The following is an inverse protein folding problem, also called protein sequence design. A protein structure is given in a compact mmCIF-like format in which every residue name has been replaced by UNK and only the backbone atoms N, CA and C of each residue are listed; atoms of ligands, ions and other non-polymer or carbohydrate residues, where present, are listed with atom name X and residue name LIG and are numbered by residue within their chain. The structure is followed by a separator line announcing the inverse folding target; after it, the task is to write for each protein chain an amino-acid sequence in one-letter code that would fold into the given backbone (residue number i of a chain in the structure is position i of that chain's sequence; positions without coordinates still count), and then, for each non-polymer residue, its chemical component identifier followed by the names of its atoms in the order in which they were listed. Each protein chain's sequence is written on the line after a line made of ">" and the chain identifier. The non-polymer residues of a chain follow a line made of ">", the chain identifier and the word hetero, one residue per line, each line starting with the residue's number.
data_IF_634207752560
#
_entry.id   IF_634207752560
#
_cell.length_a   1.000
_cell.length_b   1.000
_cell.length_c   1.000
_cell.angle_alpha   90.00
_cell.angle_beta   90.00
_cell.angle_gamma   90.00
#
_symmetry.space_group_name_H-M   'P 1'
#
loop_
_entity.id
_entity.type
_entity.pdbx_description
1 polymer ?
#
# COMPACT_ATOMS: atom_id res chain seq x y z
N UNK A 1 20.44 -0.60 -6.30
CA UNK A 1 19.41 0.63 -6.69
C UNK A 1 19.84 1.41 -5.73
N UNK A 2 19.41 2.43 -5.58
CA UNK A 2 19.49 3.50 -5.12
C UNK A 2 18.20 3.43 -3.81
N UNK A 3 18.59 3.56 -2.77
CA UNK A 3 17.47 3.54 -1.05
C UNK A 3 16.80 4.56 -1.81
N UNK A 4 15.31 4.07 -1.58
CA UNK A 4 14.14 5.20 -2.15
C UNK A 4 13.60 5.76 -0.66
N UNK A 5 13.29 4.71 0.36
CA UNK A 5 13.02 4.75 1.89
C UNK A 5 13.37 4.07 2.85
N UNK A 6 13.89 4.65 3.82
CA UNK A 6 14.12 4.37 5.31
C UNK A 6 13.52 4.42 6.28
N UNK A 7 12.89 3.40 6.94
CA UNK A 7 12.69 3.89 8.51
C UNK A 7 14.36 3.80 9.61
N UNK A 8 14.76 4.60 10.15
CA UNK A 8 16.07 4.36 11.41
C UNK A 8 15.65 4.13 12.73
N UNK A 9 15.24 3.70 13.24
CA UNK A 9 14.76 2.78 14.47
C UNK A 9 13.79 4.21 15.00
N UNK A 10 12.59 3.74 14.30
CA UNK A 10 11.44 4.58 14.51
C UNK A 10 10.56 3.71 15.55
N UNK A 11 10.42 4.61 16.45
CA UNK A 11 9.08 4.52 17.64
C UNK A 11 7.94 5.53 17.21
N UNK A 12 6.87 5.11 17.29
CA UNK A 12 5.70 5.93 16.81
C UNK A 12 4.47 5.68 17.23
N UNK A 13 3.46 6.55 17.31
CA UNK A 13 1.99 5.95 18.03
C UNK A 13 1.14 7.23 17.89
N UNK A 14 0.05 6.99 18.51
CA UNK A 14 -1.22 8.23 19.06
C UNK A 14 -0.71 8.77 20.44
N UNK A 15 -0.59 9.85 20.35
CA UNK A 15 -0.24 11.06 21.31
C UNK A 15 0.83 10.70 22.30
N UNK A 16 0.81 9.61 23.31
CA UNK A 16 1.66 8.92 24.30
C UNK A 16 1.55 7.48 24.26
N UNK A 17 0.86 6.51 23.53
CA UNK A 17 1.04 5.32 23.14
C UNK A 17 1.64 5.01 21.91
N UNK A 18 2.69 4.16 21.80
CA UNK A 18 3.84 3.52 21.18
C UNK A 18 2.38 2.14 20.92
N UNK A 19 2.73 2.19 19.39
CA UNK A 19 2.32 1.11 18.49
C UNK A 19 3.68 0.59 17.60
N UNK A 20 4.38 1.46 17.53
CA UNK A 20 5.27 0.91 16.35
C UNK A 20 6.41 1.17 17.73
N UNK A 21 7.39 -0.16 17.60
CA UNK A 21 8.93 0.19 18.82
C UNK A 21 9.78 -0.05 17.80
N UNK A 22 10.76 0.84 17.41
CA UNK A 22 12.11 0.66 16.98
C UNK A 22 12.41 -0.06 15.77
N UNK A 23 11.35 0.75 14.70
CA UNK A 23 11.13 -0.21 12.93
C UNK A 23 12.13 0.51 12.84
N UNK A 24 13.18 -1.07 11.95
CA UNK A 24 14.07 -0.42 10.72
C UNK A 24 13.87 -1.57 9.82
N UNK A 25 13.89 -0.49 8.60
CA UNK A 25 14.03 -1.77 7.31
C UNK A 25 14.14 -0.19 6.47
N UNK A 26 13.95 -0.62 4.86
CA UNK A 26 14.68 -0.12 3.68
C UNK A 26 13.95 -0.05 3.05
N UNK A 27 13.92 0.26 1.88
CA UNK A 27 12.99 0.27 0.36
C UNK A 27 13.85 0.85 -0.54
N UNK A 28 14.19 0.15 -2.00
CA UNK A 28 14.93 0.94 -2.77
C UNK A 28 13.67 1.16 -3.54
N UNK A 29 14.82 1.81 -5.24
CA UNK A 29 13.38 2.53 -6.03
C UNK A 29 13.16 1.24 -6.73
N UNK A 30 11.84 1.48 -7.21
CA UNK A 30 11.36 0.45 -8.28
C UNK A 30 10.93 -0.92 -7.35
N UNK A 31 10.93 -0.90 -5.82
CA UNK A 31 11.12 -1.88 -5.25
C UNK A 31 9.68 -1.91 -4.54
N UNK A 32 8.96 -3.29 -4.20
CA UNK A 32 7.86 -3.45 -3.68
C UNK A 32 7.96 -4.46 -2.95
N UNK A 33 7.01 -3.93 -1.16
CA UNK A 33 7.28 -4.57 -0.16
C UNK A 33 5.82 -4.91 0.62
N UNK A 34 6.13 -6.44 0.86
CA UNK A 34 4.74 -6.46 1.77
C UNK A 34 5.19 -6.21 2.62
N UNK A 35 4.05 -5.84 3.58
CA UNK A 35 3.92 -5.84 5.25
C UNK A 35 2.65 -6.71 6.08
N UNK A 36 3.43 -7.88 6.15
CA UNK A 36 2.36 -9.30 6.97
C UNK A 36 2.65 -9.04 8.48
N UNK A 37 1.59 -9.48 9.20
CA UNK A 37 1.33 -9.41 10.64
C UNK A 37 -0.16 -9.49 10.43
N UNK A 38 -0.47 -9.92 12.03
CA UNK A 38 -1.78 -10.40 12.63
C UNK A 38 -2.54 -8.88 12.53
N UNK A 39 -3.58 -8.94 12.78
CA UNK A 39 -4.90 -7.48 12.91
C UNK A 39 -4.23 -6.69 14.16
N UNK A 40 -4.10 -5.59 14.07
CA UNK A 40 -3.72 -4.91 14.90
C UNK A 40 -2.51 -5.09 15.73
N UNK A 41 -1.32 -5.49 15.02
CA UNK A 41 0.12 -5.41 14.98
C UNK A 41 0.64 -3.84 14.99
N UNK A 42 0.25 -3.28 14.41
CA UNK A 42 0.83 -1.90 13.89
C UNK A 42 0.95 -1.63 12.32
N UNK A 43 0.56 -2.85 11.37
CA UNK A 43 0.56 -2.21 9.77
C UNK A 43 -0.01 -0.85 8.94
N UNK A 44 -1.33 -0.70 9.55
CA UNK A 44 -2.12 0.94 9.12
C UNK A 44 -1.35 1.47 10.04
N UNK A 45 -0.73 1.71 11.10
CA UNK A 45 -0.03 2.66 11.95
C UNK A 45 1.31 2.94 11.51
N UNK A 46 1.77 1.74 10.83
CA UNK A 46 2.84 1.80 10.04
C UNK A 46 3.14 2.68 8.88
N UNK A 47 1.66 2.91 8.01
CA UNK A 47 1.42 3.88 6.50
C UNK A 47 0.74 4.79 7.34
N UNK A 48 0.38 5.42 8.28
CA UNK A 48 -0.04 6.24 9.03
C UNK A 48 1.10 7.00 9.35
N UNK A 49 1.95 6.82 9.85
CA UNK A 49 3.88 6.67 10.02
C UNK A 49 3.93 7.41 9.29
N UNK A 50 4.22 6.65 7.92
CA UNK A 50 4.98 7.11 6.70
C UNK A 50 4.26 8.32 5.95
N UNK A 51 2.38 8.36 6.59
CA UNK A 51 2.07 9.52 6.11
C UNK A 51 1.77 11.24 6.93
N UNK A 52 2.74 10.64 7.85
CA UNK A 52 2.45 11.60 9.12
C UNK A 52 1.25 12.30 9.60
N UNK A 53 0.22 10.99 9.65
CA UNK A 53 -1.01 11.60 10.78
C UNK A 53 -0.72 10.58 12.28
N UNK A 54 0.70 9.87 12.41
CA UNK A 54 1.17 9.60 13.62
C UNK A 54 2.49 10.44 14.57
N UNK A 55 3.08 10.37 15.48
CA UNK A 55 3.44 11.02 16.68
C UNK A 55 5.04 10.34 15.85
N UNK A 56 5.90 10.49 15.30
CA UNK A 56 6.92 9.71 15.73
C UNK A 56 7.96 10.44 16.89
N UNK A 57 7.95 9.44 18.04
CA UNK A 57 8.57 9.90 19.19
C UNK A 57 10.55 9.92 19.26
N UNK A 58 10.97 8.35 18.07
CA UNK A 58 12.26 8.56 18.66
C UNK A 58 12.94 8.12 16.91
N UNK A 59 13.96 7.74 16.00
CA UNK A 59 14.00 7.43 14.99
C UNK A 59 13.97 8.46 14.23
N UNK A 60 14.25 8.55 12.37
CA UNK A 60 14.10 9.15 11.39
C UNK A 60 13.42 8.19 10.35
N UNK A 61 12.65 8.98 9.33
CA UNK A 61 12.18 8.47 8.49
C UNK A 61 12.54 9.56 7.28
N UNK A 62 13.41 8.69 6.17
CA UNK A 62 14.17 9.30 4.95
C UNK A 62 13.55 8.65 3.70
N UNK A 63 13.02 9.81 3.18
CA UNK A 63 12.67 9.43 1.97
C UNK A 63 13.52 10.36 0.60
N UNK A 64 13.92 8.83 -0.49
CA UNK A 64 14.81 9.95 -1.30
C UNK A 64 16.17 10.46 -0.55
N UNK A 65 16.86 10.21 0.29
CA UNK A 65 17.81 10.86 1.08
C UNK A 65 17.58 11.94 2.07
N UNK A 66 15.91 12.43 2.05
CA UNK A 66 15.25 13.57 2.81
C UNK A 66 15.19 13.18 4.08
N UNK A 67 15.39 14.12 5.02
CA UNK A 67 14.50 13.63 6.37
C UNK A 67 13.28 14.07 6.62
N UNK A 68 12.33 13.25 6.23
CA UNK A 68 10.77 13.72 6.41
C UNK A 68 9.59 13.51 7.49
N UNK A 69 10.75 13.08 8.46
CA UNK A 69 9.93 12.65 9.99
C UNK A 69 9.13 13.47 10.65
N UNK A 70 9.49 14.80 10.13
CA UNK A 70 8.31 15.94 10.76
C UNK A 70 7.61 16.51 9.58
N UNK A 71 7.50 16.48 8.49
CA UNK A 71 6.66 16.83 8.03
C UNK A 71 5.51 16.40 7.81
N UNK A 72 4.22 17.34 7.80
CA UNK A 72 3.37 17.14 7.55
C UNK A 72 2.48 16.30 6.01
N UNK A 73 1.65 15.72 6.43
CA UNK A 73 1.22 14.67 4.84
C UNK A 73 1.08 15.91 3.85
N UNK A 74 0.41 16.46 3.57
CA UNK A 74 0.69 17.24 2.22
C UNK A 74 1.97 17.91 1.70
N UNK A 75 3.25 17.76 2.24
CA UNK A 75 4.49 17.55 1.92
C UNK A 75 5.06 16.39 1.27
N UNK A 76 4.71 15.44 2.37
CA UNK A 76 4.66 14.04 1.73
C UNK A 76 4.03 13.51 0.72
N UNK A 77 3.17 13.72 0.65
CA UNK A 77 1.92 13.80 -0.80
C UNK A 77 3.07 14.68 -1.92
N UNK A 78 3.38 16.28 -1.81
CA UNK A 78 3.60 16.92 -2.63
C UNK A 78 5.40 15.78 -2.87
N UNK A 79 5.78 15.02 -2.43
CA UNK A 79 6.92 14.59 -2.37
C UNK A 79 7.28 13.18 -3.17
N UNK A 80 5.69 12.57 -3.60
CA UNK A 80 5.47 11.55 -4.41
C UNK A 80 4.65 10.57 -3.65
N UNK A 81 4.78 10.98 -2.37
CA UNK A 81 3.90 9.73 -1.28
C UNK A 81 2.52 9.56 -2.14
N UNK A 82 1.73 8.45 -2.16
CA UNK A 82 0.56 8.23 -2.64
C UNK A 82 0.33 7.28 -1.84
N UNK A 83 -1.18 6.94 -1.48
CA UNK A 83 -1.96 6.49 -0.38
C UNK A 83 -3.22 6.28 -0.85
N UNK A 84 -3.53 4.51 -0.65
CA UNK A 84 -5.14 4.22 -0.73
C UNK A 84 -4.89 3.87 0.74
N UNK A 85 -6.11 4.27 1.18
CA UNK A 85 -6.81 3.65 3.17
C UNK A 85 -7.52 2.59 2.08
N UNK A 86 -8.02 1.87 3.64
CA UNK A 86 -8.77 0.46 3.71
C UNK A 86 -10.12 1.02 3.29
N UNK A 87 -10.72 2.27 3.65
CA UNK A 87 -11.76 2.33 3.67
C UNK A 87 -11.93 3.07 2.18
N UNK A 88 -11.04 2.98 1.46
CA UNK A 88 -11.05 3.46 0.05
C UNK A 88 -11.37 5.11 -0.15
N UNK A 89 -12.05 5.39 0.38
CA UNK A 89 -12.15 7.33 0.43
C UNK A 89 -12.68 7.93 -0.41
N UNK A 90 -13.57 6.77 -1.32
CA UNK A 90 -13.93 7.76 -2.72
C UNK A 90 -15.04 8.41 -2.56
N UNK A 91 -15.16 9.86 -2.93
CA UNK A 91 -15.99 10.82 -3.22
C UNK A 91 -17.34 10.35 -3.84
N UNK A 92 -18.48 10.33 -2.66
CA UNK A 92 -20.00 9.06 -3.30
C UNK A 92 -20.54 9.87 -4.34
N UNK A 93 -20.43 11.69 -4.06
CA UNK A 93 -21.20 12.53 -4.86
C UNK A 93 -20.36 12.76 -6.21
N UNK A 94 -19.34 12.30 -6.25
CA UNK A 94 -18.60 12.86 -7.60
C UNK A 94 -18.95 12.02 -8.57
N UNK A 95 -18.35 11.52 -9.89
CA UNK A 95 -18.41 11.04 -10.96
C UNK A 95 -17.18 10.70 -10.74
N UNK A 96 -17.19 9.13 -11.28
CA UNK A 96 -15.50 8.27 -11.39
C UNK A 96 -14.34 9.14 -12.18
N UNK A 97 -14.23 10.49 -13.06
CA UNK A 97 -14.14 10.86 -13.89
C UNK A 97 -13.58 12.03 -12.95
N UNK A 98 -14.66 13.00 -12.70
CA UNK A 98 -14.39 14.07 -11.29
C UNK A 98 -13.67 13.54 -10.48
N UNK A 99 -13.90 12.02 -9.51
CA UNK A 99 -12.89 11.58 -8.47
C UNK A 99 -11.48 11.15 -8.98
N UNK A 100 -11.33 10.97 -10.01
CA UNK A 100 -9.88 10.99 -10.89
C UNK A 100 -9.24 12.59 -10.84
N UNK A 101 -10.21 13.16 -11.63
CA UNK A 101 -9.24 14.72 -12.11
C UNK A 101 -9.34 15.55 -10.67
N UNK A 102 -10.40 15.77 -9.70
CA UNK A 102 -10.06 16.76 -8.69
C UNK A 102 -8.43 16.44 -7.84
N UNK A 103 -7.62 15.87 -7.74
CA UNK A 103 -6.71 15.69 -7.23
C UNK A 103 -5.54 15.69 -8.41
N UNK A 104 -5.72 15.51 -9.64
CA UNK A 104 -4.68 15.13 -10.78
C UNK A 104 -3.71 16.18 -10.57
N UNK A 105 -2.67 15.83 -10.74
CA UNK A 105 -0.97 16.63 -11.32
C UNK A 105 -0.59 16.62 -12.55
N UNK A 106 0.30 17.05 -12.71
CA UNK A 106 0.80 17.25 -13.97
C UNK A 106 2.11 15.44 -13.96
N UNK A 107 2.17 14.80 -15.02
CA UNK A 107 3.02 13.48 -14.83
C UNK A 107 2.77 12.33 -15.97
N UNK A 108 3.48 11.40 -15.53
CA UNK A 108 3.11 10.48 -16.30
C UNK A 108 1.69 9.49 -16.23
N UNK A 109 0.82 9.65 -14.99
CA UNK A 109 -0.34 9.15 -15.20
C UNK A 109 -1.39 10.29 -15.16
N UNK A 110 -2.24 10.21 -16.21
CA UNK A 110 -3.34 11.37 -16.89
C UNK A 110 -4.07 9.95 -17.12
N UNK A 111 -5.75 10.50 -17.25
CA UNK A 111 -7.22 9.79 -17.18
C UNK A 111 -7.13 8.98 -18.92
N UNK A 112 -6.26 9.05 -18.95
CA UNK A 112 -6.13 8.34 -20.76
C UNK A 112 -5.44 6.90 -20.12
N UNK A 113 -4.09 7.45 -19.29
CA UNK A 113 -3.36 6.17 -18.62
C UNK A 113 -4.11 5.27 -18.04
N UNK A 114 -4.62 6.15 -16.76
CA UNK A 114 -5.84 5.53 -15.52
C UNK A 114 -7.05 4.31 -16.27
N UNK A 115 -7.55 5.13 -17.38
CA UNK A 115 -8.57 4.64 -18.26
C UNK A 115 -7.81 3.04 -19.17
N UNK A 116 -6.66 3.29 -19.44
CA UNK A 116 -6.03 2.18 -19.92
C UNK A 116 -6.05 1.11 -19.02
N UNK A 117 -5.13 1.35 -18.28
CA UNK A 117 -5.04 0.20 -16.73
C UNK A 117 -6.09 -0.37 -16.23
N UNK A 118 -7.63 0.22 -16.05
CA UNK A 118 -8.63 0.16 -15.09
C UNK A 118 -9.54 0.51 -16.50
N UNK A 119 -9.59 -0.16 -17.53
CA UNK A 119 -10.82 -0.09 -17.97
C UNK A 119 -11.93 -0.17 -17.67
N UNK A 120 -12.39 -0.54 -16.74
CA UNK A 120 -13.69 -0.63 -16.41
C UNK A 120 -14.48 0.46 -15.66
N UNK A 121 -12.80 1.31 -15.19
CA UNK A 121 -13.78 2.79 -14.93
C UNK A 121 -13.83 3.88 -15.78
N UNK A 122 -13.46 3.37 -17.14
CA UNK A 122 -13.49 4.22 -18.38
C UNK A 122 -15.14 3.84 -18.59
N UNK A 123 -15.55 2.50 -18.53
CA UNK A 123 -17.07 2.04 -18.91
C UNK A 123 -17.80 3.08 -18.02
N UNK A 124 -17.47 3.41 -16.34
CA UNK A 124 -18.54 3.81 -15.61
C UNK A 124 -17.96 5.40 -15.16
N UNK A 125 -17.50 5.80 -16.30
CA UNK A 125 -16.73 7.35 -15.98
C UNK A 125 -17.74 8.50 -16.04
N UNK A 126 -19.18 7.96 -16.26
CA UNK A 126 -20.03 9.33 -15.75
C UNK A 126 -20.55 8.84 -14.54
N UNK A 127 -20.91 7.62 -13.60
CA UNK A 127 -21.72 7.19 -12.78
C UNK A 127 -20.72 7.71 -11.25
N UNK A 128 -21.53 7.93 -10.99
CA UNK A 128 -20.97 8.87 -9.16
C UNK A 128 -20.16 7.42 -8.70
N UNK A 129 -19.52 7.78 -7.46
CA UNK A 129 -18.91 6.59 -6.41
C UNK A 129 -19.56 5.91 -6.00
N UNK A 130 -21.16 6.20 -5.43
CA UNK A 130 -21.76 5.76 -4.52
C UNK A 130 -22.44 4.60 -5.71
N UNK A 131 -22.05 4.69 -7.02
CA UNK A 131 -23.30 3.65 -7.80
C UNK A 131 -22.36 2.20 -7.98
N UNK A 132 -20.80 2.64 -7.65
CA UNK A 132 -19.90 1.42 -8.17
C UNK A 132 -19.98 0.15 -7.03
N UNK A 133 -19.69 -0.88 -7.40
CA UNK A 133 -19.38 -1.72 -6.54
C UNK A 133 -17.90 -1.84 -5.91
N UNK A 134 -17.85 -2.60 -4.91
CA UNK A 134 -16.63 -2.50 -4.02
C UNK A 134 -15.50 -2.35 -4.94
N UNK A 135 -15.17 -3.58 -5.90
CA UNK A 135 -13.91 -2.92 -6.66
C UNK A 135 -13.86 -2.10 -7.73
N UNK A 136 -15.31 -1.87 -8.00
CA UNK A 136 -14.59 -0.71 -8.77
C UNK A 136 -14.18 0.80 -7.93
N UNK A 137 -15.07 0.72 -6.87
CA UNK A 137 -14.27 1.91 -5.63
C UNK A 137 -12.94 1.35 -5.58
N UNK A 138 -12.52 0.31 -5.26
CA UNK A 138 -10.75 0.20 -4.56
C UNK A 138 -10.04 0.27 -6.31
N UNK A 139 -10.52 -0.11 -7.54
CA UNK A 139 -9.97 0.49 -8.94
C UNK A 139 -9.67 1.75 -8.65
N UNK A 140 -11.17 2.84 -8.24
CA UNK A 140 -10.97 4.06 -8.05
C UNK A 140 -10.34 4.81 -7.56
N UNK A 141 -9.98 4.14 -6.38
CA UNK A 141 -9.10 4.59 -4.98
C UNK A 141 -7.68 4.81 -5.24
N UNK A 142 -7.46 3.42 -5.92
CA UNK A 142 -6.11 2.98 -6.49
C UNK A 142 -5.69 4.50 -7.87
N UNK A 143 -6.52 4.24 -8.77
CA UNK A 143 -6.93 5.65 -9.92
C UNK A 143 -6.03 6.87 -9.41
N UNK A 144 -7.29 7.11 -8.52
CA UNK A 144 -7.14 8.10 -8.23
C UNK A 144 -5.35 8.67 -7.68
N UNK A 145 -5.12 7.55 -6.44
CA UNK A 145 -3.86 7.87 -5.83
C UNK A 145 -2.93 7.92 -7.19
N UNK A 146 -3.03 7.29 -8.07
CA UNK A 146 -1.95 7.44 -9.53
C UNK A 146 -2.02 8.73 -10.06
N UNK A 147 -3.25 9.13 -9.60
CA UNK A 147 -3.32 10.61 -10.78
C UNK A 147 -2.58 11.72 -10.13
N UNK A 148 -2.37 11.40 -8.91
CA UNK A 148 -1.23 12.26 -8.20
C UNK A 148 0.22 12.22 -8.48
N UNK A 149 0.46 11.42 -9.40
CA UNK A 149 1.79 10.62 -10.03
C UNK A 149 2.74 10.63 -9.19
N UNK A 150 2.83 9.21 -7.88
CA UNK A 150 3.13 9.12 -7.17
C UNK A 150 4.39 8.31 -7.72
N UNK A 151 5.53 8.57 -6.57
CA UNK A 151 6.76 7.90 -6.68
C UNK A 151 7.19 6.28 -5.84
N UNK A 152 6.22 6.52 -5.08
CA UNK A 152 5.61 5.71 -3.46
C UNK A 152 4.06 5.37 -3.97
N UNK A 153 3.79 4.55 -3.87
CA UNK A 153 2.43 4.31 -3.67
C UNK A 153 2.68 2.91 -2.23
N UNK A 154 1.29 3.24 -1.47
CA UNK A 154 0.79 2.91 -0.32
C UNK A 154 -0.39 2.39 -0.63
N UNK A 155 -0.56 0.94 -0.34
CA UNK A 155 -2.17 -0.11 -0.34
C UNK A 155 -2.30 -0.34 0.95
N UNK A 156 -3.42 -0.21 1.67
CA UNK A 156 -4.12 -0.69 2.63
C UNK A 156 -5.01 -1.61 2.54
N UNK A 157 -4.61 -3.24 2.95
CA UNK A 157 -5.54 -4.43 2.98
C UNK A 157 -6.18 -3.92 1.37
N UNK A 158 -5.80 -3.58 0.11
CA UNK A 158 -6.55 -3.38 -1.28
C UNK A 158 -7.26 -4.58 -1.73
N UNK A 159 -7.41 -5.78 -1.13
CA UNK A 159 -8.28 -6.83 -1.36
C UNK A 159 -9.26 -7.36 -0.31
N UNK A 160 -9.19 -6.60 0.71
CA UNK A 160 -10.60 -6.82 1.44
C UNK A 160 -11.90 -6.70 1.14
N UNK A 161 -12.59 -7.68 1.22
CA UNK A 161 -14.03 -7.57 0.83
C UNK A 161 -14.68 -7.65 -0.32
N UNK A 162 -13.61 -7.84 -0.86
CA UNK A 162 -13.53 -8.41 -2.64
C UNK A 162 -14.23 -9.59 -2.94
N UNK A 163 -14.52 -9.87 -3.86
CA UNK A 163 -15.13 -11.45 -4.48
C UNK A 163 -13.74 -11.87 -5.22
N UNK A 164 -13.65 -13.17 -5.50
CA UNK A 164 -12.24 -13.29 -5.69
C UNK A 164 -11.86 -13.00 -6.98
N UNK A 165 -12.81 -12.74 -7.92
CA UNK A 165 -12.62 -12.79 -9.21
C UNK A 165 -12.33 -10.91 -9.66
N UNK A 166 -12.01 -10.29 -9.07
CA UNK A 166 -12.04 -8.93 -8.62
C UNK A 166 -10.69 -8.53 -7.71
N UNK A 167 -10.37 -9.72 -7.06
CA UNK A 167 -8.92 -9.89 -6.32
C UNK A 167 -8.35 -10.02 -6.90
N UNK A 168 -8.28 -11.64 -8.23
CA UNK A 168 -7.30 -11.60 -9.50
C UNK A 168 -7.06 -10.74 -10.16
N UNK A 169 -8.01 -10.32 -10.64
CA UNK A 169 -8.23 -8.62 -11.34
C UNK A 169 -6.91 -7.36 -11.03
N UNK A 170 -7.60 -7.40 -9.56
CA UNK A 170 -6.62 -6.37 -9.29
C UNK A 170 -5.23 -6.72 -8.55
N UNK A 171 -4.93 -7.75 -7.91
CA UNK A 171 -3.45 -8.59 -7.73
C UNK A 171 -3.02 -8.36 -8.88
N UNK A 172 -3.44 -8.83 -10.21
CA UNK A 172 -2.59 -8.81 -11.24
C UNK A 172 -2.64 -7.35 -11.63
N UNK A 173 -3.07 -6.37 -11.22
CA UNK A 173 -2.64 -4.92 -11.77
C UNK A 173 -1.78 -4.20 -10.93
N UNK A 174 -1.92 -4.71 -9.57
CA UNK A 174 -0.77 -4.00 -8.28
C UNK A 174 0.58 -4.79 -8.93
N UNK A 175 0.45 -5.88 -9.37
CA UNK A 175 1.72 -6.80 -9.78
C UNK A 175 2.32 -6.23 -11.04
N UNK A 176 1.12 -5.72 -12.05
CA UNK A 176 1.97 -4.42 -13.07
C UNK A 176 2.56 -3.52 -12.76
N UNK A 177 1.88 -2.48 -11.57
CA UNK A 177 2.44 -1.37 -11.51
C UNK A 177 3.72 -1.47 -10.99
N UNK A 178 4.16 -2.96 -9.86
CA UNK A 178 5.47 -2.93 -9.23
C UNK A 178 6.33 -3.28 -10.48
N UNK A 179 6.13 -4.02 -11.25
CA UNK A 179 6.76 -5.20 -12.23
C UNK A 179 7.34 -3.95 -13.24
N UNK A 180 6.20 -3.55 -13.98
CA UNK A 180 6.25 -2.79 -15.62
C UNK A 180 6.45 -1.52 -15.12
N UNK A 181 5.51 -0.96 -14.68
CA UNK A 181 6.11 0.52 -14.09
C UNK A 181 6.84 1.13 -13.14
N UNK A 182 7.59 0.21 -12.56
CA UNK A 182 9.20 0.85 -11.79
C UNK A 182 8.32 1.34 -10.94
N UNK A 183 7.20 1.56 -10.40
CA UNK A 183 6.50 2.30 -9.22
C UNK A 183 7.02 1.50 -7.87
N UNK A 184 7.52 2.55 -7.03
CA UNK A 184 7.88 1.62 -5.84
C UNK A 184 6.33 1.89 -4.66
N UNK A 185 6.43 0.34 -4.12
CA UNK A 185 5.32 0.24 -3.23
C UNK A 185 5.11 -0.49 -2.18
N UNK A 186 4.14 -0.19 -1.19
CA UNK A 186 4.50 -0.81 0.23
C UNK A 186 2.49 -1.42 0.04
N UNK A 187 2.52 -2.59 0.21
CA UNK A 187 1.41 -3.30 0.02
C UNK A 187 1.00 -4.29 1.67
N UNK A 188 -0.04 -3.47 2.44
CA UNK A 188 -0.21 -4.23 3.96
C UNK A 188 -1.60 -5.06 3.38
N UNK A 189 -1.31 -6.15 3.64
CA UNK A 189 -2.21 -7.23 3.66
C UNK A 189 -2.57 -8.29 4.39
N UNK A 190 -4.04 -8.92 4.98
CA UNK A 190 -3.96 -9.98 5.80
C UNK A 190 -4.17 -11.20 4.97
N UNK A 191 -3.90 -11.76 3.68
CA UNK A 191 -3.89 -13.04 2.91
C UNK A 191 -2.20 -13.16 2.62
N UNK A 192 -1.50 -13.43 3.56
CA UNK A 192 0.27 -13.12 3.41
C UNK A 192 0.48 -13.85 1.78
N UNK A 193 -0.25 -15.08 1.74
CA UNK A 193 0.24 -15.32 0.00
C UNK A 193 0.50 -14.53 -1.30
N UNK A 194 -1.10 -13.90 -1.35
CA UNK A 194 -1.26 -12.69 -2.27
C UNK A 194 -0.31 -10.99 -2.24
N UNK A 195 0.00 -11.68 -1.12
CA UNK A 195 1.16 -10.15 -0.84
C UNK A 195 2.06 -10.56 -1.18
N UNK A 196 2.66 -11.64 -0.97
CA UNK A 196 3.95 -12.12 -1.55
C UNK A 196 4.15 -12.28 -3.18
N UNK A 197 2.99 -13.39 -3.69
CA UNK A 197 3.31 -13.04 -4.64
C UNK A 197 3.05 -11.61 -5.60
N UNK A 198 2.95 -10.65 -5.09
CA UNK A 198 2.90 -8.88 -5.85
C UNK A 198 3.79 -8.27 -5.37
N UNK A 199 5.04 -8.48 -4.18
CA UNK A 199 5.95 -8.19 -4.08
C UNK A 199 7.16 -8.20 -4.27
N UNK A 200 8.25 -7.78 -4.12
CA UNK A 200 9.61 -8.67 -4.38
C UNK A 200 10.41 -8.72 -2.86
N UNK A 201 10.07 -7.78 -2.12
CA UNK A 201 10.66 -7.98 -0.19
C UNK A 201 9.28 -7.70 0.57
N UNK A 202 9.28 -8.74 1.70
CA UNK A 202 8.53 -8.39 2.99
C UNK A 202 9.16 -8.52 4.36
N UNK A 203 7.71 -7.69 5.10
CA UNK A 203 8.75 -7.60 6.29
C UNK A 203 7.27 -8.40 7.40
N UNK A 204 7.71 -9.13 8.22
CA UNK A 204 6.74 -9.41 9.51
C UNK A 204 6.84 -8.72 10.81
N UNK A 205 5.28 -7.52 10.77
CA UNK A 205 5.24 -7.36 12.25
C UNK A 205 4.28 -8.47 13.41
N UNK A 206 4.93 -7.59 14.44
CA UNK A 206 4.56 -8.42 15.62
C UNK A 206 4.91 -7.73 16.59
N UNK A 207 3.53 -7.15 17.47
CA UNK A 207 3.41 -6.29 18.86
C UNK A 207 4.13 -5.14 18.31
N UNK A 208 4.25 -4.40 17.14
CA UNK A 208 4.96 -3.09 16.50
C UNK A 208 6.44 -3.01 16.41
N UNK A 209 6.54 -4.42 15.74
CA UNK A 209 8.12 -4.53 15.89
C UNK A 209 8.61 -5.37 14.74
N UNK A 210 9.52 -5.13 13.73
CA UNK A 210 9.89 -5.90 12.43
C UNK A 210 10.23 -7.35 12.98
N UNK A 211 9.51 -8.51 13.22
CA UNK A 211 10.26 -10.21 13.70
C UNK A 211 10.73 -10.80 12.35
N UNK A 212 10.40 -10.71 11.26
CA UNK A 212 11.46 -10.90 10.14
C UNK A 212 10.70 -9.90 8.99
N UNK A 213 12.37 -10.03 8.26
CA UNK A 213 12.63 -9.42 6.87
C UNK A 213 13.55 -9.99 5.54
N UNK A 214 12.91 -9.92 4.55
CA UNK A 214 13.84 -11.07 3.20
C UNK A 214 13.17 -11.00 2.22
N UNK A 215 13.61 -11.33 1.00
CA UNK A 215 12.53 -11.54 -0.14
C UNK A 215 11.46 -12.32 -0.03
N UNK A 216 10.38 -11.83 -0.68
CA UNK A 216 8.97 -12.25 -0.49
C UNK A 216 9.00 -14.07 -1.38
N UNK A 217 9.70 -13.79 -2.68
CA UNK A 217 9.62 -15.20 -2.81
C UNK A 217 9.79 -16.46 -1.64
N UNK A 218 11.33 -16.21 -1.23
CA UNK A 218 12.27 -17.04 -0.14
C UNK A 218 11.04 -17.32 0.88
N UNK A 219 10.03 -16.58 1.69
CA UNK A 219 9.54 -16.55 2.66
C UNK A 219 8.24 -16.94 2.01
N UNK A 220 7.55 -17.36 1.23
CA UNK A 220 6.73 -17.87 0.27
C UNK A 220 6.73 -19.14 -0.27
N UNK A 221 8.17 -19.55 -0.40
CA UNK A 221 8.66 -20.89 -0.53
C UNK A 221 8.93 -21.54 0.93
N UNK A 222 8.83 -21.12 2.13
CA UNK A 222 8.42 -21.41 3.37
C UNK A 222 7.48 -21.79 3.97
N UNK A 223 6.61 -22.34 3.92
CA UNK A 223 5.15 -22.12 4.61
C UNK A 223 5.41 -22.76 6.10
N UNK A 224 6.30 -23.57 6.64
CA UNK A 224 6.77 -23.37 7.97
C UNK A 224 7.07 -22.16 8.89
N UNK A 225 7.92 -21.62 8.56
CA UNK A 225 8.47 -20.45 8.88
C UNK A 225 7.29 -19.42 8.71
N UNK A 226 6.39 -19.67 7.82
CA UNK A 226 5.18 -18.41 6.92
C UNK A 226 4.32 -18.46 8.30
N UNK A 227 3.44 -20.20 8.13
CA UNK A 227 2.63 -20.13 9.84
C UNK A 227 3.52 -20.02 11.00
N UNK A 228 4.47 -20.40 11.54
CA UNK A 228 4.94 -19.77 12.34
C UNK A 228 5.37 -18.82 12.64
N UNK A 229 5.74 -17.69 11.77
CA UNK A 229 5.52 -15.60 12.08
C UNK A 229 4.13 -15.57 12.41
N UNK A 230 3.15 -15.81 11.37
CA UNK A 230 1.52 -15.25 11.19
C UNK A 230 0.75 -16.13 12.49
N UNK A 231 0.91 -17.47 12.90
CA UNK A 231 0.41 -17.98 14.22
C UNK A 231 -1.10 -18.10 13.93
N UNK A 232 -1.10 -18.79 12.24
CA UNK A 232 -2.31 -19.57 11.50
C UNK A 232 -1.70 -20.95 10.82
N UNK A 233 -2.58 -21.25 10.63
CA UNK A 233 -2.60 -22.73 9.95
C UNK A 233 -2.95 -21.77 8.44
N UNK A 234 -2.06 -21.86 6.96
CA UNK A 234 -2.36 -21.36 5.77
C UNK A 234 -3.20 -22.49 5.28
N UNK A 235 -4.98 -22.31 5.63
CA UNK A 235 -5.53 -23.16 4.92
C UNK A 235 -5.60 -23.03 3.72
N UNK A 236 -5.73 -24.17 2.76
CA UNK A 236 -5.90 -24.11 1.37
C UNK A 236 -6.81 -23.40 0.75
N UNK A 237 -7.25 -21.99 0.84
CA UNK A 237 -8.32 -21.95 0.32
C UNK A 237 -8.29 -20.61 -0.63
N UNK A 238 -7.29 -20.93 -1.71
CA UNK A 238 -7.89 -20.81 -3.12
C UNK A 238 -7.37 -20.93 -4.21
N UNK A 239 -8.62 -22.35 -5.09
CA UNK A 239 -9.05 -22.37 -6.15
C UNK A 239 -10.08 -23.84 -5.61
N UNK A 240 -11.29 -23.44 -5.61
CA UNK A 240 -12.50 -24.21 -5.87
C UNK A 240 -13.40 -23.21 -7.00
#
# INVERSE_FOLDING_TARGET
>A
MPEALAFDHVTAGYGNAVVLDRLDFSLQQGESLAILGRNGVGKTTLLETLMGNTRVMQGAIRWQGVDITRWPSHQRVRAGLGWVPQEREVFPSLTVEENLTVIARLGGWNLKRVYDFFPRLRERRGNYGNQLSGGEQQMLAIGRALMTNPKLLLLDEPMEGLAPIIVEELSAAIRRLCESEGLASIVVEQHPVLALEMTHQAIVLERGTVVHAGPSAELAADKGLLEGLLGVGIAEDVVS
#
